data_IF_533720440523
#
_entry.id   IF_533720440523
#
_cell.length_a   1.000
_cell.length_b   1.000
_cell.length_c   1.000
_cell.angle_alpha   90.00
_cell.angle_beta   90.00
_cell.angle_gamma   90.00
#
_symmetry.space_group_name_H-M   'P 1'
#
loop_
_entity.id
_entity.type
_entity.pdbx_description
1 polymer ?
#
# COMPACT_ATOMS: atom_id res chain seq x y z
N UNK A 1 19.12 -7.85 5.98
CA UNK A 1 18.01 -9.06 6.37
C UNK A 1 17.73 -8.82 4.70
N UNK A 2 16.92 -10.10 4.40
CA UNK A 2 16.36 -10.00 3.25
C UNK A 2 14.84 -9.40 2.75
N UNK A 3 14.39 -9.32 2.17
CA UNK A 3 12.66 -8.74 1.89
C UNK A 3 12.66 -9.22 0.98
N UNK A 4 11.50 -9.32 0.72
CA UNK A 4 10.50 -10.22 -0.42
C UNK A 4 8.74 -9.09 -0.54
N UNK A 5 8.95 -8.29 -1.58
CA UNK A 5 7.96 -6.95 -1.24
C UNK A 5 6.94 -7.65 -2.97
N UNK A 6 5.39 -7.78 -2.08
CA UNK A 6 4.21 -8.33 -2.83
C UNK A 6 3.62 -6.66 -3.14
N UNK A 7 2.96 -6.80 -4.39
CA UNK A 7 2.74 -5.78 -4.65
C UNK A 7 2.66 -3.95 -5.07
N UNK A 8 4.27 -4.53 -4.85
CA UNK A 8 5.33 -3.09 -5.20
C UNK A 8 4.97 -2.21 -5.77
N UNK A 9 4.09 -1.68 -6.40
CA UNK A 9 3.85 -1.03 -7.30
C UNK A 9 5.22 -0.06 -7.80
N UNK A 10 4.98 1.12 -7.64
CA UNK A 10 6.43 2.13 -7.97
C UNK A 10 7.47 1.87 -7.00
N UNK A 11 7.34 0.67 -5.79
CA UNK A 11 8.76 0.45 -4.75
C UNK A 11 8.77 1.75 -3.34
N UNK A 12 6.98 2.31 -3.23
CA UNK A 12 6.99 2.75 -2.15
C UNK A 12 7.49 2.43 -0.51
N UNK A 13 6.99 1.24 -0.30
CA UNK A 13 7.24 0.87 0.91
C UNK A 13 9.36 0.19 0.30
N UNK A 14 9.27 -0.55 -0.05
CA UNK A 14 10.68 -1.03 -0.90
C UNK A 14 11.62 0.07 -0.39
N UNK A 15 11.41 1.25 -0.99
CA UNK A 15 12.49 2.54 -0.54
C UNK A 15 12.44 2.74 0.66
N UNK A 16 11.52 2.77 1.91
CA UNK A 16 11.40 2.93 3.12
C UNK A 16 12.38 1.60 3.54
N UNK A 17 12.54 0.57 3.09
CA UNK A 17 12.89 -0.57 3.76
C UNK A 17 14.57 -0.76 2.97
N UNK A 18 15.21 -0.28 2.12
CA UNK A 18 16.18 0.21 1.08
C UNK A 18 16.35 1.18 2.14
N UNK A 19 15.93 2.57 2.36
CA UNK A 19 17.00 3.66 2.76
C UNK A 19 17.39 3.38 4.63
N UNK A 20 16.55 2.00 5.02
CA UNK A 20 17.27 1.81 6.49
C UNK A 20 17.95 0.68 6.42
N UNK A 21 18.52 0.55 5.17
CA UNK A 21 19.70 -0.86 5.20
C UNK A 21 19.28 -2.12 4.64
N UNK A 22 18.20 -2.59 4.50
CA UNK A 22 17.51 -3.68 4.07
C UNK A 22 17.78 -3.42 2.54
N UNK A 23 17.77 -5.62 2.32
CA UNK A 23 17.97 -5.66 1.07
C UNK A 23 17.08 -6.18 0.36
N UNK A 24 16.03 -5.49 -0.78
CA UNK A 24 14.64 -6.48 -1.72
C UNK A 24 15.45 -6.88 -2.41
N UNK A 25 15.28 -8.50 -2.07
CA UNK A 25 15.87 -9.67 -2.94
C UNK A 25 14.87 -9.93 -4.12
N UNK A 26 13.49 -9.74 -4.02
CA UNK A 26 12.55 -9.83 -5.14
C UNK A 26 11.41 -8.77 -4.76
N UNK A 27 10.58 -8.76 -6.00
CA UNK A 27 9.84 -7.97 -5.72
C UNK A 27 8.45 -8.50 -6.51
N UNK A 28 7.17 -8.19 -7.12
CA UNK A 28 6.42 -8.57 -7.69
C UNK A 28 5.21 -7.36 -7.78
N UNK A 29 4.98 -6.73 -9.04
CA UNK A 29 3.96 -6.11 -9.28
C UNK A 29 3.15 -6.61 -10.74
N UNK A 30 1.79 -6.74 -10.78
CA UNK A 30 1.15 -6.58 -12.00
C UNK A 30 0.98 -5.95 -13.28
N UNK A 31 1.08 -4.54 -12.43
CA UNK A 31 1.55 -3.41 -13.58
C UNK A 31 2.38 -3.22 -14.09
N UNK A 32 2.47 -3.15 -15.59
CA UNK A 32 3.84 -3.15 -16.20
C UNK A 32 4.42 -2.05 -16.19
N UNK A 33 3.34 -0.74 -16.28
CA UNK A 33 3.89 1.08 -16.25
C UNK A 33 4.28 1.19 -14.73
N UNK A 34 4.33 0.24 -13.45
CA UNK A 34 4.42 0.34 -12.16
C UNK A 34 5.94 -0.22 -12.13
N UNK A 35 5.73 -1.41 -13.14
CA UNK A 35 7.13 -2.61 -12.79
C UNK A 35 7.94 -1.86 -13.85
N UNK A 36 7.78 -0.78 -14.29
CA UNK A 36 8.78 -0.17 -15.37
C UNK A 36 9.43 0.92 -14.92
N UNK A 37 8.64 1.80 -13.94
CA UNK A 37 9.21 2.99 -13.16
C UNK A 37 9.84 2.32 -11.78
N UNK A 38 9.57 0.87 -11.06
CA UNK A 38 10.09 0.26 -10.15
C UNK A 38 11.33 0.09 -10.56
N UNK A 39 11.89 -0.11 -11.97
CA UNK A 39 13.18 -0.98 -12.71
C UNK A 39 13.89 0.05 -12.81
N UNK A 40 13.65 1.28 -12.96
CA UNK A 40 14.06 2.49 -13.22
C UNK A 40 14.74 2.95 -12.06
N UNK A 41 14.12 2.65 -10.85
CA UNK A 41 14.61 3.22 -9.54
C UNK A 41 15.27 2.35 -8.91
N UNK A 42 15.12 0.74 -8.33
CA UNK A 42 15.26 0.02 -8.02
C UNK A 42 15.92 -1.01 -8.27
N UNK A 43 16.14 -1.47 -10.18
CA UNK A 43 16.63 -2.46 -10.93
C UNK A 43 15.67 -3.54 -11.01
N UNK A 44 16.24 -4.47 -11.49
CA UNK A 44 15.55 -5.58 -12.08
C UNK A 44 14.98 -6.86 -11.06
N UNK A 45 15.50 -6.68 -10.26
CA UNK A 45 14.56 -7.97 -8.93
C UNK A 45 13.19 -7.93 -8.76
N UNK A 46 12.52 -6.62 -9.67
CA UNK A 46 10.84 -7.32 -9.71
C UNK A 46 10.24 -7.62 -10.90
N UNK A 47 9.59 -8.88 -10.64
CA UNK A 47 9.00 -9.41 -11.20
C UNK A 47 7.10 -9.32 -11.66
N UNK A 48 7.09 -9.18 -13.16
CA UNK A 48 5.63 -8.59 -13.80
C UNK A 48 5.14 -9.65 -13.61
N UNK A 49 4.01 -10.11 -13.00
CA UNK A 49 2.71 -10.61 -13.09
C UNK A 49 1.68 -10.63 -12.37
N UNK A 50 0.89 -11.71 -12.11
CA UNK A 50 -0.43 -11.30 -11.45
C UNK A 50 -0.10 -12.80 -10.39
N UNK A 51 -0.04 -12.16 -8.83
CA UNK A 51 0.54 -12.96 -7.61
C UNK A 51 0.01 -14.50 -7.86
N UNK A 52 -1.34 -14.55 -7.95
CA UNK A 52 -1.76 -15.29 -8.42
C UNK A 52 -1.74 -16.79 -9.06
N UNK A 53 -0.58 -16.62 -10.28
CA UNK A 53 -0.23 -17.43 -11.40
C UNK A 53 1.26 -17.53 -10.79
N UNK A 54 2.17 -16.69 -10.00
CA UNK A 54 2.98 -17.18 -9.60
C UNK A 54 3.38 -18.31 -9.32
N UNK A 55 4.34 -19.64 -9.27
CA UNK A 55 4.47 -20.74 -8.47
C UNK A 55 5.18 -20.40 -7.19
N UNK A 56 4.81 -20.59 -6.04
CA UNK A 56 5.32 -20.59 -5.05
C UNK A 56 7.30 -20.65 -5.14
N UNK A 57 7.16 -21.93 -5.02
CA UNK A 57 9.06 -21.87 -5.47
C UNK A 57 9.34 -20.43 -5.88
N UNK A 58 9.06 -20.04 -6.82
CA UNK A 58 9.76 -19.05 -7.62
C UNK A 58 10.04 -17.37 -6.25
N UNK A 59 9.41 -17.92 -5.74
CA UNK A 59 9.45 -16.67 -4.76
C UNK A 59 10.44 -16.51 -3.68
N UNK A 60 11.42 -16.20 -3.44
CA UNK A 60 12.74 -16.92 -2.55
C UNK A 60 11.93 -16.39 -0.90
N UNK A 61 12.80 -17.05 0.36
CA UNK A 61 12.46 -17.14 1.36
C UNK A 61 13.61 -15.72 1.39
N UNK A 62 12.69 -15.30 2.63
CA UNK A 62 12.97 -13.81 3.09
C UNK A 62 13.08 -13.80 5.15
N UNK A 63 13.60 -13.00 5.37
CA UNK A 63 13.52 -12.09 6.56
C UNK A 63 12.47 -11.59 6.70
N UNK A 64 12.09 -10.90 6.26
CA UNK A 64 11.23 -10.05 5.97
C UNK A 64 10.16 -9.60 4.68
N UNK A 65 8.79 -10.15 4.90
CA UNK A 65 7.42 -9.71 3.67
C UNK A 65 6.99 -8.84 3.90
N UNK A 66 7.13 -7.52 2.99
CA UNK A 66 6.16 -6.90 2.94
C UNK A 66 5.28 -6.93 1.34
N UNK A 67 4.01 -5.90 1.71
CA UNK A 67 2.88 -5.79 0.52
C UNK A 67 2.04 -4.82 0.58
N UNK A 68 1.73 -4.00 -0.12
CA UNK A 68 0.37 -2.91 -0.21
C UNK A 68 -0.59 -3.61 -1.22
N UNK A 69 -1.39 -4.94 -0.42
CA UNK A 69 -2.34 -5.25 -1.34
C UNK A 69 -3.83 -4.38 -1.43
N UNK A 70 -4.26 -4.83 -2.47
CA UNK A 70 -5.44 -4.36 -2.25
C UNK A 70 -6.63 -4.40 -1.64
N UNK A 71 -7.16 -3.26 -1.25
CA UNK A 71 -8.78 -3.70 -0.71
C UNK A 71 -10.05 -3.94 -1.23
N UNK A 72 -9.88 -5.44 -1.37
CA UNK A 72 -11.27 -6.52 -2.18
C UNK A 72 -12.14 -6.83 -1.46
N UNK A 73 -13.07 -7.04 -1.56
CA UNK A 73 -14.27 -7.43 -0.36
C UNK A 73 -14.14 -9.15 -0.75
N UNK A 74 -14.13 -9.65 0.72
CA UNK A 74 -14.43 -10.94 1.05
C UNK A 74 -15.32 -11.33 0.98
N UNK A 75 -15.79 -12.21 -0.29
CA UNK A 75 -16.42 -13.17 -0.18
C UNK A 75 -16.82 -14.23 0.79
N UNK A 76 -17.92 -13.66 1.99
CA UNK A 76 -18.52 -14.82 2.72
C UNK A 76 -18.73 -16.06 2.61
N UNK A 77 -18.15 -16.77 1.55
CA UNK A 77 -18.22 -17.98 1.35
C UNK A 77 -17.39 -19.22 1.82
N UNK A 78 -17.43 -19.50 2.91
CA UNK A 78 -16.38 -20.77 3.61
C UNK A 78 -16.14 -20.29 5.29
N UNK A 79 -16.87 -20.16 5.85
CA UNK A 79 -16.58 -20.38 7.65
C UNK A 79 -16.25 -21.37 7.94
N UNK A 80 -16.34 -22.48 7.66
CA UNK A 80 -15.99 -23.93 8.01
C UNK A 80 -14.59 -24.50 7.10
N UNK A 81 -14.21 -24.23 6.30
CA UNK A 81 -13.14 -25.50 5.40
C UNK A 81 -12.19 -24.08 5.12
N UNK A 82 -10.80 -24.80 6.01
CA UNK A 82 -9.72 -23.75 5.51
C UNK A 82 -9.37 -22.93 4.48
N UNK A 83 -7.70 -22.88 3.97
CA UNK A 83 -7.01 -21.63 2.80
C UNK A 83 -7.93 -22.56 1.80
N UNK A 84 -8.26 -23.34 1.88
CA UNK A 84 -8.73 -23.82 0.52
C UNK A 84 -9.92 -23.47 -0.23
N UNK A 85 -10.58 -22.69 0.55
CA UNK A 85 -12.31 -22.19 -0.17
C UNK A 85 -12.28 -20.63 0.19
N UNK A 86 -10.72 -19.89 0.63
CA UNK A 86 -10.80 -18.74 0.74
C UNK A 86 -10.12 -18.07 -0.82
N UNK A 87 -9.71 -19.21 -1.64
CA UNK A 87 -8.98 -18.51 -3.00
C UNK A 87 -9.69 -17.57 -3.75
N UNK A 88 -9.53 -16.24 -3.83
CA UNK A 88 -9.91 -15.22 -4.50
C UNK A 88 -9.86 -13.93 -3.94
N UNK A 89 -9.04 -13.56 -2.82
CA UNK A 89 -8.37 -12.38 -2.31
C UNK A 89 -6.75 -12.73 -2.48
N UNK A 90 -6.37 -11.43 -2.84
CA UNK A 90 -4.94 -11.65 -3.12
C UNK A 90 -4.48 -11.70 -1.04
N UNK A 91 -4.96 -10.86 -0.34
CA UNK A 91 -4.89 -11.30 1.54
C UNK A 91 -4.35 -13.13 1.53
N UNK A 92 -5.46 -13.97 1.02
CA UNK A 92 -5.25 -15.22 0.51
C UNK A 92 -4.14 -15.96 0.09
N UNK A 93 -3.58 -15.05 -1.27
CA UNK A 93 -2.11 -15.41 -1.46
C UNK A 93 -1.37 -15.06 -0.75
N UNK A 94 -1.29 -13.68 -0.18
CA UNK A 94 0.50 -13.57 1.36
C UNK A 94 -0.16 -14.66 1.97
N UNK A 95 -1.31 -15.13 2.72
CA UNK A 95 -1.32 -16.06 3.37
C UNK A 95 -1.06 -17.31 3.19
N UNK A 96 -0.95 -17.84 1.55
CA UNK A 96 -0.68 -18.92 1.18
C UNK A 96 0.94 -18.90 1.08
N UNK A 97 1.20 -18.56 0.46
CA UNK A 97 2.83 -17.34 0.46
C UNK A 97 3.51 -17.99 1.68
N UNK A 98 2.98 -17.48 2.29
CA UNK A 98 3.70 -17.38 4.50
C UNK A 98 3.87 -18.67 4.62
N UNK A 99 2.58 -19.27 4.85
CA UNK A 99 2.31 -20.90 5.11
C UNK A 99 2.98 -21.94 3.89
N UNK A 100 3.19 -21.65 3.31
CA UNK A 100 4.41 -22.65 2.62
C UNK A 100 5.79 -21.84 3.01
N UNK A 101 6.16 -21.04 3.11
CA UNK A 101 7.31 -20.75 4.00
C UNK A 101 7.45 -21.07 5.21
N UNK A 102 6.16 -21.05 6.42
CA UNK A 102 6.10 -22.11 7.56
C UNK A 102 6.53 -23.14 6.90
N UNK A 103 5.67 -24.14 6.49
CA UNK A 103 5.34 -25.64 6.20
C UNK A 103 7.42 -26.27 5.85
N UNK A 104 7.78 -25.03 4.97
CA UNK A 104 9.67 -25.46 4.65
C UNK A 104 10.38 -24.92 5.98
N UNK A 105 9.83 -24.72 6.66
CA UNK A 105 10.92 -24.17 8.21
C UNK A 105 11.68 -22.54 7.79
N UNK A 106 10.98 -21.63 6.97
CA UNK A 106 11.36 -21.11 6.41
C UNK A 106 10.49 -19.92 7.08
N UNK A 107 9.79 -19.56 7.84
CA UNK A 107 9.24 -18.55 8.35
C UNK A 107 9.69 -17.22 8.11
N UNK A 108 8.93 -15.89 7.54
CA UNK A 108 9.72 -14.76 7.78
C UNK A 108 9.40 -14.18 9.15
N UNK A 109 10.12 -13.43 9.76
CA UNK A 109 10.64 -12.98 11.25
C UNK A 109 9.71 -11.90 11.08
N UNK A 110 9.36 -11.48 10.04
CA UNK A 110 8.36 -9.70 10.52
C UNK A 110 7.42 -9.99 8.83
N UNK A 111 6.20 -9.68 9.31
CA UNK A 111 5.56 -9.10 7.82
C UNK A 111 4.79 -7.51 8.24
N UNK A 112 4.78 -6.83 7.01
CA UNK A 112 4.30 -5.54 6.87
C UNK A 112 3.37 -4.99 6.11
N UNK A 113 1.94 -4.86 6.07
CA UNK A 113 0.90 -5.29 5.00
C UNK A 113 0.39 -3.87 5.44
N UNK A 114 0.13 -3.45 4.24
CA UNK A 114 -0.62 -1.89 3.66
C UNK A 114 -1.56 -2.02 3.42
N UNK A 115 -2.77 -0.86 3.93
CA UNK A 115 -3.82 -0.90 2.97
C UNK A 115 -4.65 0.33 3.05
N UNK A 116 -5.51 0.69 2.86
CA UNK A 116 -6.27 1.69 2.94
C UNK A 116 -6.70 1.78 4.22
N UNK A 117 -7.09 2.96 4.75
CA UNK A 117 -7.99 3.70 6.07
C UNK A 117 -9.14 2.86 6.36
N UNK A 118 -9.72 2.47 5.04
CA UNK A 118 -11.21 1.96 5.44
C UNK A 118 -11.04 0.57 5.28
N UNK A 119 -10.18 -0.23 5.42
CA UNK A 119 -9.94 -1.58 6.02
C UNK A 119 -10.43 -2.02 7.24
N UNK A 120 -10.27 -0.91 8.19
CA UNK A 120 -10.67 -1.39 9.46
C UNK A 120 -11.98 -1.18 9.44
N UNK A 121 -12.89 -0.56 8.97
CA UNK A 121 -14.49 -0.01 8.93
C UNK A 121 -14.94 -1.56 7.95
N UNK A 122 -14.29 -1.60 7.52
CA UNK A 122 -15.20 -2.42 5.76
C UNK A 122 -15.93 -3.71 6.30
N UNK A 123 -16.56 -3.80 5.76
CA UNK A 123 -17.87 -5.00 6.24
C UNK A 123 -18.41 -4.66 7.52
N UNK A 124 -18.21 -3.58 8.26
CA UNK A 124 -18.95 -3.46 9.77
C UNK A 124 -17.19 -4.74 10.79
N UNK A 125 -16.45 -4.23 10.17
CA UNK A 125 -14.85 -4.37 10.56
C UNK A 125 -14.59 -5.65 10.49
N UNK A 126 -15.32 -6.75 9.77
CA UNK A 126 -15.20 -8.57 9.84
C UNK A 126 -14.12 -8.86 8.92
N UNK A 127 -14.11 -7.50 7.74
CA UNK A 127 -12.68 -8.02 6.85
C UNK A 127 -11.41 -7.54 7.75
N UNK A 128 -11.18 -7.01 8.19
CA UNK A 128 -9.91 -6.53 9.60
C UNK A 128 -9.78 -7.61 10.59
N UNK A 129 -11.28 -8.21 11.08
CA UNK A 129 -10.91 -8.93 11.82
C UNK A 129 -10.68 -10.67 11.33
N UNK A 130 -11.05 -10.97 10.27
CA UNK A 130 -10.73 -12.23 9.63
C UNK A 130 -8.79 -11.75 9.37
N UNK A 131 -7.68 -10.96 8.51
CA UNK A 131 -7.21 -10.34 8.35
C UNK A 131 -6.28 -10.52 9.64
N UNK A 132 -6.38 -10.19 11.21
CA UNK A 132 -5.83 -10.52 12.13
C UNK A 132 -5.74 -12.13 12.55
N UNK A 133 -7.13 -12.82 12.40
CA UNK A 133 -7.40 -13.87 12.92
C UNK A 133 -6.47 -15.07 11.91
N UNK A 134 -6.38 -14.64 11.00
CA UNK A 134 -5.57 -15.51 9.92
C UNK A 134 -4.03 -15.48 10.35
N UNK A 135 -3.44 -13.85 10.66
CA UNK A 135 -2.17 -13.51 10.59
C UNK A 135 -2.17 -14.39 12.35
N UNK A 136 -2.78 -14.03 13.24
CA UNK A 136 -2.28 -14.43 14.46
C UNK A 136 -2.22 -15.54 15.01
N UNK A 137 -3.63 -16.51 14.13
CA UNK A 137 -3.97 -17.50 15.07
C UNK A 137 -4.49 -18.85 14.53
N UNK A 138 -3.62 -18.19 12.78
CA UNK A 138 -3.34 -19.64 11.54
C UNK A 138 -1.69 -19.27 11.34
N UNK A 139 -1.52 -18.21 11.18
CA UNK A 139 0.08 -18.24 10.66
C UNK A 139 1.06 -17.85 12.22
N UNK A 140 0.26 -17.77 12.98
CA UNK A 140 1.22 -17.74 14.28
C UNK A 140 2.24 -16.30 15.05
N UNK A 141 1.35 -15.25 14.47
CA UNK A 141 2.05 -13.72 14.35
C UNK A 141 1.71 -13.11 15.37
N UNK A 142 2.62 -12.52 16.72
CA UNK A 142 2.47 -11.11 17.05
C UNK A 142 1.51 -10.07 16.27
N UNK A 143 0.50 -9.64 15.91
CA UNK A 143 0.02 -8.59 15.31
C UNK A 143 -0.83 -7.42 16.00
N UNK A 144 -0.09 -6.49 15.46
CA UNK A 144 0.00 -5.01 15.38
C UNK A 144 -0.69 -4.05 14.40
N UNK A 145 -1.26 -3.37 14.63
CA UNK A 145 -2.05 -2.41 13.47
C UNK A 145 -2.86 -1.11 14.14
N UNK A 146 -2.58 -0.39 13.28
CA UNK A 146 -2.30 1.58 13.58
C UNK A 146 -2.43 2.06 12.20
N UNK A 147 -3.04 3.29 11.71
CA UNK A 147 -3.64 4.29 10.90
C UNK A 147 -2.67 5.27 10.80
N UNK A 148 -1.81 5.40 10.09
CA UNK A 148 -0.64 6.54 9.96
C UNK A 148 -1.29 6.80 8.71
N UNK A 149 -0.71 8.71 8.96
CA UNK A 149 -1.03 9.42 7.64
C UNK A 149 0.14 10.25 7.45
N UNK A 150 0.60 10.40 6.56
CA UNK A 150 2.33 10.64 5.76
C UNK A 150 2.55 12.00 5.93
N UNK A 151 1.40 12.72 6.43
CA UNK A 151 1.37 14.14 6.66
C UNK A 151 2.56 14.25 8.17
N UNK A 152 1.98 13.31 8.83
CA UNK A 152 2.53 13.39 10.53
C UNK A 152 4.04 12.64 10.67
N UNK A 153 4.61 12.29 9.53
CA UNK A 153 5.69 11.70 9.34
C UNK A 153 6.89 12.57 8.38
N UNK A 154 6.70 13.94 8.29
CA UNK A 154 7.90 14.40 7.51
C UNK A 154 7.17 14.54 5.71
N UNK A 155 5.76 14.16 5.00
CA UNK A 155 5.67 13.69 3.99
C UNK A 155 4.42 14.73 3.82
N UNK A 156 4.26 16.22 2.83
CA UNK A 156 3.60 16.81 2.75
C UNK A 156 2.16 16.62 1.91
N UNK A 157 1.58 15.45 2.21
CA UNK A 157 0.65 14.77 1.59
C UNK A 157 -0.22 14.56 2.45
N UNK A 158 -2.11 14.70 2.59
CA UNK A 158 -2.68 13.40 3.53
C UNK A 158 -3.10 12.36 2.62
N UNK A 159 -1.96 11.25 3.40
CA UNK A 159 -2.28 9.86 2.98
C UNK A 159 -2.69 9.02 3.93
N UNK A 160 -3.49 8.53 4.58
CA UNK A 160 -4.42 7.75 6.17
C UNK A 160 -4.17 6.18 5.13
N UNK A 161 -3.46 5.45 5.89
CA UNK A 161 -2.90 4.35 5.20
C UNK A 161 -3.05 3.06 6.72
N UNK A 162 -3.60 1.94 6.51
CA UNK A 162 -3.92 1.34 7.88
C UNK A 162 -2.52 0.47 7.83
N UNK A 163 -1.56 0.35 8.52
CA UNK A 163 -0.20 -0.54 8.70
C UNK A 163 -0.33 -1.57 9.79
N UNK A 164 -0.67 -3.11 9.01
CA UNK A 164 -0.69 -4.32 9.90
C UNK A 164 0.49 -4.64 10.20
N UNK A 165 0.93 -4.80 11.48
CA UNK A 165 3.18 -4.82 11.11
C UNK A 165 2.68 -6.32 12.33
N UNK A 166 3.86 -7.56 11.93
CA UNK A 166 3.46 -8.78 12.21
C UNK A 166 5.08 -9.64 12.23
N UNK A 167 4.99 -9.42 13.69
CA UNK A 167 6.16 -10.13 13.80
C UNK A 167 6.44 -12.13 14.46
N UNK A 168 7.21 -12.77 14.25
CA UNK A 168 7.37 -14.25 14.79
C UNK A 168 7.54 -14.45 16.66
N UNK A 169 8.46 -13.26 16.58
CA UNK A 169 7.97 -13.27 18.02
C UNK A 169 7.08 -12.58 18.74
N UNK A 170 6.43 -13.73 19.59
CA UNK A 170 5.37 -13.73 20.39
C UNK A 170 5.81 -12.50 21.92
N UNK A 171 6.78 -12.21 21.97
CA UNK A 171 7.08 -11.44 22.90
C UNK A 171 7.60 -9.92 22.43
N UNK A 172 7.52 -10.15 21.36
CA UNK A 172 7.96 -8.83 20.26
C UNK A 172 6.84 -7.73 20.85
N UNK A 173 7.61 -6.01 21.41
CA UNK A 173 7.19 -5.19 21.72
C UNK A 173 7.30 -3.95 21.02
N UNK A 174 6.19 -3.61 19.84
CA UNK A 174 6.14 -3.12 19.05
C UNK A 174 5.34 -1.57 19.16
N UNK A 175 5.83 -0.19 19.11
CA UNK A 175 5.43 1.08 19.29
C UNK A 175 5.42 1.78 17.75
N UNK A 176 4.27 1.88 17.53
CA UNK A 176 4.51 2.81 16.00
C UNK A 176 4.91 4.01 16.42
N UNK A 177 6.30 4.49 14.97
CA UNK A 177 6.95 5.79 15.55
C UNK A 177 5.66 7.24 15.59
N UNK A 178 6.02 7.82 17.11
CA UNK A 178 5.65 9.32 17.46
C UNK A 178 5.50 10.14 16.12
N UNK A 179 4.36 10.91 15.71
CA UNK A 179 4.46 11.72 14.90
C UNK A 179 5.15 13.11 15.02
N UNK A 180 5.92 13.53 13.63
CA UNK A 180 6.90 14.57 13.62
C UNK A 180 6.35 15.99 12.79
N UNK A 181 6.31 16.84 13.08
CA UNK A 181 5.85 18.35 12.44
C UNK A 181 6.41 18.31 11.06
N UNK A 182 6.10 18.86 9.97
CA UNK A 182 6.17 18.99 8.56
C UNK A 182 7.49 19.95 8.69
N UNK A 183 8.54 19.59 8.31
CA UNK A 183 9.71 20.94 7.59
C UNK A 183 9.22 21.33 6.44
N UNK A 184 8.79 20.68 5.64
CA UNK A 184 7.89 21.39 4.12
C UNK A 184 6.94 21.23 3.80
N UNK A 185 6.21 22.18 3.24
CA UNK A 185 5.14 21.94 2.56
C UNK A 185 4.96 21.30 1.23
N UNK A 186 3.99 21.49 0.81
CA UNK A 186 3.77 21.47 -1.11
C UNK A 186 3.94 22.54 -1.65
N UNK A 187 3.83 23.54 -1.48
CA UNK A 187 5.06 24.52 -2.24
C UNK A 187 6.89 24.54 -1.99
N UNK A 188 6.98 24.23 -0.73
CA UNK A 188 8.59 23.76 -1.02
C UNK A 188 8.71 22.84 -2.14
N UNK A 189 7.79 21.74 -2.74
CA UNK A 189 8.40 20.84 -3.62
C UNK A 189 7.68 20.74 -4.85
N UNK A 190 7.16 22.39 -5.23
CA UNK A 190 7.00 23.21 -6.33
C UNK A 190 7.71 23.10 -7.55
N UNK A 191 7.60 22.59 -8.73
CA UNK A 191 9.29 22.87 -9.89
C UNK A 191 9.01 24.09 -10.02
N UNK A 192 10.12 25.18 -10.14
CA UNK A 192 10.19 26.71 -10.42
C UNK A 192 9.68 26.69 -11.83
N UNK A 193 10.02 26.17 -12.81
CA UNK A 193 9.71 26.24 -14.32
C UNK A 193 8.75 25.04 -14.60
N UNK A 194 7.76 25.03 -15.52
CA UNK A 194 6.95 23.71 -15.99
C UNK A 194 6.76 23.84 -17.54
N UNK A 195 6.74 22.90 -18.35
CA UNK A 195 6.19 22.79 -19.37
C UNK A 195 4.70 23.94 -19.55
N UNK A 196 4.44 24.32 -20.86
CA UNK A 196 3.21 24.87 -20.98
C UNK A 196 2.32 24.11 -20.85
N UNK A 197 2.47 22.80 -21.67
CA UNK A 197 1.52 21.60 -21.69
C UNK A 197 1.07 20.49 -20.18
N UNK A 198 1.99 21.30 -19.23
CA UNK A 198 1.32 20.75 -17.92
C UNK A 198 -0.01 21.74 -17.30
N UNK A 199 -0.13 23.21 -18.03
CA UNK A 199 -1.03 23.87 -17.55
C UNK A 199 -2.10 23.93 -18.17
N UNK A 200 -3.51 23.79 -17.63
CA UNK A 200 -4.67 23.88 -17.55
C UNK A 200 -5.35 24.73 -18.15
N UNK A 201 -5.79 24.36 -19.25
CA UNK A 201 -6.40 25.64 -20.58
C UNK A 201 -7.38 26.48 -20.04
N UNK A 202 -6.86 27.83 -20.49
CA UNK A 202 -8.60 28.96 -20.11
C UNK A 202 -9.38 28.58 -20.19
N UNK A 203 -10.12 27.57 -21.16
CA UNK A 203 -11.17 26.93 -21.25
C UNK A 203 -11.26 25.94 -20.02
N UNK A 204 -10.72 25.29 -19.52
CA UNK A 204 -11.30 24.71 -17.88
C UNK A 204 -11.09 25.11 -17.61
N UNK A 205 -9.99 25.88 -16.99
CA UNK A 205 -9.72 26.53 -15.88
C UNK A 205 -11.02 26.85 -14.75
N UNK A 206 -12.00 28.32 -15.44
CA UNK A 206 -12.82 28.39 -14.64
C UNK A 206 -14.07 27.24 -14.46
N UNK A 207 -14.22 26.09 -15.18
CA UNK A 207 -14.93 25.09 -14.78
C UNK A 207 -14.10 24.19 -13.30
N UNK A 208 -13.28 24.26 -13.48
CA UNK A 208 -12.07 23.76 -11.92
C UNK A 208 -12.64 24.13 -10.68
N UNK A 209 -11.98 26.07 -11.01
CA UNK A 209 -11.97 26.47 -10.18
C UNK A 209 -14.01 26.87 -9.50
N UNK A 210 -14.47 26.67 -10.10
CA UNK A 210 -15.91 26.74 -10.20
C UNK A 210 -15.94 25.39 -8.74
N UNK A 211 -17.50 26.13 -8.03
CA UNK A 211 -18.08 25.29 -6.99
C UNK A 211 -18.69 24.12 -7.11
N UNK A 212 -18.68 23.66 -8.35
CA UNK A 212 -19.37 22.66 -9.07
C UNK A 212 -20.23 23.17 -10.18
N UNK A 213 -20.58 21.86 -11.27
CA UNK A 213 -21.77 22.47 -11.90
C UNK A 213 -22.96 20.97 -12.28
N UNK A 214 -24.01 21.41 -12.57
CA UNK A 214 -25.22 20.43 -12.87
C UNK A 214 -25.91 20.05 -11.59
N UNK A 215 -26.08 21.00 -10.63
CA UNK A 215 -26.11 20.57 -9.20
C UNK A 215 -25.10 19.62 -8.33
N UNK A 216 -24.13 19.34 -8.48
CA UNK A 216 -23.11 18.99 -8.00
C UNK A 216 -22.70 19.90 -7.42
N UNK A 217 -22.53 19.79 -5.86
CA UNK A 217 -21.46 20.73 -5.07
C UNK A 217 -20.23 20.32 -4.92
N UNK A 218 -18.87 21.19 -5.87
CA UNK A 218 -17.92 20.96 -5.19
C UNK A 218 -17.04 22.09 -4.69
N UNK A 219 -16.19 21.35 -3.84
CA UNK A 219 -15.56 22.90 -3.52
C UNK A 219 -13.91 22.51 -3.93
N UNK A 220 -13.38 23.29 -5.50
CA UNK A 220 -12.00 23.24 -5.30
C UNK A 220 -10.97 23.20 -4.16
N UNK A 221 -9.89 23.07 -4.20
CA UNK A 221 -8.80 23.14 -3.04
C UNK A 221 -7.61 23.33 -4.30
N UNK A 222 -7.34 24.20 -3.79
CA UNK A 222 -5.93 25.38 -4.55
C UNK A 222 -4.76 25.90 -3.56
N UNK A 223 -3.73 25.83 -3.71
CA UNK A 223 -2.37 26.33 -3.07
C UNK A 223 -2.42 25.90 -1.54
N UNK A 224 -3.00 24.31 -1.53
CA UNK A 224 -2.54 23.92 -0.49
C UNK A 224 -1.28 23.44 0.08
N UNK A 225 -0.98 23.56 1.34
CA UNK A 225 -0.17 23.17 2.29
C UNK A 225 0.36 21.73 2.21
N UNK A 226 -0.45 21.28 2.75
CA UNK A 226 -0.49 19.68 2.14
C UNK A 226 -0.97 19.04 1.48
N UNK A 227 -0.73 18.23 0.42
CA UNK A 227 -1.27 18.06 -0.77
C UNK A 227 -2.00 16.83 -0.72
N UNK A 228 -3.67 16.95 -1.22
CA UNK A 228 -3.87 15.38 -1.48
C UNK A 228 -3.35 14.18 -2.31
N UNK A 229 -3.99 13.13 -2.27
CA UNK A 229 -3.53 12.04 -2.62
C UNK A 229 -3.85 12.17 -4.22
N UNK A 230 -2.78 11.68 -5.05
CA UNK A 230 -2.65 11.85 -6.75
C UNK A 230 -3.67 10.38 -6.75
N UNK A 231 -4.76 10.23 -7.33
CA UNK A 231 -5.10 9.43 -8.51
C UNK A 231 -5.19 9.08 -9.72
N UNK A 232 -5.62 7.85 -10.19
CA UNK A 232 -5.06 7.20 -11.33
C UNK A 232 -6.00 8.25 -12.33
N UNK A 233 -7.40 8.58 -11.60
CA UNK A 233 -8.54 9.26 -13.11
C UNK A 233 -8.43 10.68 -12.86
N UNK A 234 -7.03 11.38 -12.29
CA UNK A 234 -6.84 12.90 -12.11
C UNK A 234 -6.39 12.92 -13.38
N UNK A 235 -5.98 12.20 -14.46
CA UNK A 235 -5.91 12.44 -16.15
C UNK A 235 -7.01 12.47 -17.05
N UNK A 236 -8.42 12.36 -16.12
CA UNK A 236 -9.91 12.82 -17.12
C UNK A 236 -10.50 13.46 -15.77
N UNK A 237 -9.85 13.55 -14.95
CA UNK A 237 -10.90 14.45 -13.72
C UNK A 237 -9.69 15.45 -13.30
N UNK A 238 -9.49 16.79 -13.20
CA UNK A 238 -8.76 17.59 -12.65
C UNK A 238 -9.04 17.67 -11.26
N UNK A 239 -10.08 17.55 -10.85
CA UNK A 239 -10.03 17.73 -9.45
C UNK A 239 -9.85 16.82 -8.18
N UNK A 240 -9.46 17.46 -7.22
CA UNK A 240 -8.70 16.11 -6.70
C UNK A 240 -9.94 15.10 -5.93
N UNK A 241 -9.62 14.17 -5.79
CA UNK A 241 -9.87 12.67 -5.00
C UNK A 241 -9.94 12.85 -3.73
N UNK A 242 -10.99 12.68 -3.17
CA UNK A 242 -11.48 12.70 -1.70
C UNK A 242 -10.85 11.06 -1.63
N UNK A 243 -9.67 10.68 -0.43
CA UNK A 243 -9.78 9.50 0.49
C UNK A 243 -11.21 9.05 0.80
#
# INVERSE_FOLDING_TARGET
MNVVSLFSGLGGLDKGFADTGYNIVWANDFDKYAVQTYKANFGDHIVLGDINEIPLEIIPDCDILIGGFPCQPFSMMGQQKGFEDTRGTLFFRIAEIVDDKIKRGKKPKAIILENVRSLRTHNNGKTYKEIHRVLQDVLGYNVFCDILNSADYGIPQTRNRTYIVCFDNQNAKFIFPQKEKLKKTLQDLLEPEVDNKYFLSDRILPTILSNGTGGYKAKSEIDLEIARPLCATMAKMHRACQD
#
